data_IF_896412715257
#
_entry.id   IF_896412715257
#
_cell.length_a   1.000
_cell.length_b   1.000
_cell.length_c   1.000
_cell.angle_alpha   90.00
_cell.angle_beta   90.00
_cell.angle_gamma   90.00
#
_symmetry.space_group_name_H-M   'P 1'
#
loop_
_entity.id
_entity.type
_entity.pdbx_description
1 polymer ?
#
# COMPACT_ATOMS: atom_id res chain seq x y z
N UNK A 1 -18.75 -27.94 -22.74
CA UNK A 1 -18.53 -27.98 -21.37
C UNK A 1 -19.48 -29.22 -21.08
N UNK A 2 -19.10 -30.63 -20.76
CA UNK A 2 -19.39 -31.34 -20.10
C UNK A 2 -20.36 -31.44 -18.77
N UNK A 3 -20.04 -30.85 -18.36
CA UNK A 3 -20.63 -30.34 -17.16
C UNK A 3 -22.03 -29.50 -17.02
N UNK A 4 -23.13 -29.33 -16.65
CA UNK A 4 -23.97 -29.06 -16.59
C UNK A 4 -23.65 -27.56 -15.46
N UNK A 5 -23.43 -27.73 -14.29
CA UNK A 5 -23.16 -26.35 -13.85
C UNK A 5 -21.65 -25.27 -14.56
N UNK A 6 -20.93 -26.20 -15.33
CA UNK A 6 -19.78 -24.64 -16.12
C UNK A 6 -20.83 -24.37 -17.20
N UNK A 7 -21.59 -25.39 -17.72
CA UNK A 7 -22.52 -24.82 -18.47
C UNK A 7 -23.53 -23.66 -18.64
N UNK A 8 -23.98 -23.59 -17.34
CA UNK A 8 -24.49 -23.04 -16.99
C UNK A 8 -23.95 -21.28 -16.49
N UNK A 9 -22.53 -21.51 -16.14
CA UNK A 9 -21.96 -20.48 -15.79
C UNK A 9 -21.24 -19.74 -17.08
N UNK A 10 -21.23 -20.36 -18.43
CA UNK A 10 -20.77 -20.39 -19.42
C UNK A 10 -21.98 -19.75 -20.36
N UNK A 11 -23.30 -19.81 -19.57
CA UNK A 11 -24.77 -19.20 -20.27
C UNK A 11 -24.48 -18.58 -19.65
N UNK A 12 -24.44 -17.90 -18.45
CA UNK A 12 -24.54 -16.44 -17.47
C UNK A 12 -23.68 -15.42 -18.04
N UNK A 13 -21.89 -15.96 -18.09
CA UNK A 13 -21.31 -15.12 -18.37
C UNK A 13 -20.71 -15.09 -19.67
N UNK A 14 -20.67 -16.16 -20.44
CA UNK A 14 -19.87 -16.16 -21.69
C UNK A 14 -18.85 -17.19 -21.67
N UNK A 15 -18.46 -17.26 -23.00
CA UNK A 15 -17.47 -18.19 -23.01
C UNK A 15 -15.76 -17.55 -23.00
N UNK A 16 -16.11 -16.29 -23.17
CA UNK A 16 -14.63 -15.35 -22.97
C UNK A 16 -14.28 -15.29 -21.64
N UNK A 17 -15.23 -15.29 -20.77
CA UNK A 17 -14.77 -15.69 -19.18
C UNK A 17 -13.62 -17.04 -19.12
N UNK A 18 -13.94 -17.64 -19.69
CA UNK A 18 -13.10 -19.10 -19.40
C UNK A 18 -11.97 -18.98 -20.32
N UNK A 19 -12.10 -18.40 -21.91
CA UNK A 19 -10.70 -18.14 -23.03
C UNK A 19 -10.05 -17.12 -22.34
N UNK A 20 -10.41 -16.36 -21.82
CA UNK A 20 -9.87 -15.03 -20.51
C UNK A 20 -8.66 -15.82 -19.91
N UNK A 21 -8.70 -17.05 -18.76
CA UNK A 21 -7.80 -17.73 -18.13
C UNK A 21 -6.28 -18.03 -19.07
N UNK A 22 -5.21 -17.36 -18.88
CA UNK A 22 -3.98 -17.64 -19.19
C UNK A 22 -3.14 -19.01 -18.05
N UNK A 23 -2.23 -19.28 -18.76
CA UNK A 23 -1.54 -20.36 -17.75
C UNK A 23 -0.46 -20.10 -18.00
N UNK A 24 0.64 -19.48 -16.94
CA UNK A 24 1.90 -19.37 -17.04
C UNK A 24 2.95 -20.42 -17.53
N UNK A 25 2.30 -21.70 -17.13
CA UNK A 25 3.20 -23.40 -17.61
C UNK A 25 2.95 -23.49 -19.12
N UNK A 26 1.95 -22.46 -19.67
CA UNK A 26 2.11 -22.99 -21.14
C UNK A 26 2.65 -22.37 -22.53
N UNK A 27 3.30 -21.63 -21.80
CA UNK A 27 4.17 -20.42 -22.89
C UNK A 27 3.20 -19.18 -23.45
N UNK A 28 2.20 -19.47 -22.46
CA UNK A 28 1.34 -17.49 -22.81
C UNK A 28 1.98 -16.71 -21.85
N UNK A 29 2.18 -16.69 -20.64
CA UNK A 29 2.39 -15.45 -19.69
C UNK A 29 3.44 -16.08 -18.78
N UNK A 30 4.55 -15.02 -18.57
CA UNK A 30 5.23 -15.64 -17.37
C UNK A 30 4.75 -15.73 -15.80
N UNK A 31 5.26 -16.25 -14.82
CA UNK A 31 5.06 -15.89 -13.26
C UNK A 31 5.24 -14.56 -12.92
N UNK A 32 4.02 -14.00 -12.06
CA UNK A 32 3.90 -13.30 -10.96
C UNK A 32 5.30 -12.93 -9.91
N UNK A 33 5.52 -14.41 -9.57
CA UNK A 33 6.33 -14.45 -8.37
C UNK A 33 7.79 -14.24 -9.29
N UNK A 34 8.05 -14.55 -10.61
CA UNK A 34 9.47 -14.65 -11.02
C UNK A 34 9.14 -14.18 -12.58
N UNK A 35 8.94 -12.76 -12.49
CA UNK A 35 8.96 -12.26 -14.00
C UNK A 35 9.78 -12.20 -15.01
N UNK A 36 9.89 -13.13 -16.17
CA UNK A 36 10.39 -13.00 -16.90
C UNK A 36 10.63 -12.43 -18.47
N UNK A 37 9.14 -12.80 -18.53
CA UNK A 37 8.67 -12.29 -20.37
C UNK A 37 7.78 -11.25 -20.23
N UNK A 38 6.69 -11.28 -20.61
CA UNK A 38 5.35 -10.28 -20.48
C UNK A 38 5.35 -9.45 -19.56
N UNK A 39 4.90 -10.21 -18.30
CA UNK A 39 4.59 -9.76 -17.09
C UNK A 39 6.06 -8.68 -16.55
N UNK A 40 7.37 -9.09 -16.84
CA UNK A 40 8.08 -8.33 -16.74
C UNK A 40 8.51 -7.19 -17.50
N UNK A 41 8.01 -7.02 -18.80
CA UNK A 41 7.98 -5.71 -19.69
C UNK A 41 7.28 -5.01 -19.31
N UNK A 42 6.07 -5.62 -18.91
CA UNK A 42 4.52 -4.82 -18.09
C UNK A 42 4.86 -3.56 -16.75
N UNK A 43 5.30 -4.18 -15.92
CA UNK A 43 6.46 -3.98 -15.12
C UNK A 43 6.64 -2.77 -15.33
N UNK A 44 7.76 -2.98 -16.33
CA UNK A 44 8.81 -1.95 -16.67
C UNK A 44 8.29 -1.05 -17.44
N UNK A 45 7.41 -1.08 -17.85
CA UNK A 45 6.55 -0.05 -18.76
C UNK A 45 5.67 0.70 -17.28
N UNK A 46 4.98 -0.17 -16.47
CA UNK A 46 4.34 0.71 -15.43
C UNK A 46 5.71 1.59 -14.74
N UNK A 47 6.70 1.02 -14.27
CA UNK A 47 7.72 1.80 -13.50
C UNK A 47 8.30 3.18 -14.32
N UNK A 48 8.17 3.25 -15.75
CA UNK A 48 8.34 4.36 -16.04
C UNK A 48 6.98 5.25 -16.29
N UNK A 49 5.74 4.89 -16.44
CA UNK A 49 4.73 5.69 -16.13
C UNK A 49 4.26 6.56 -15.15
N UNK A 50 4.58 5.62 -14.07
CA UNK A 50 4.44 6.04 -12.43
C UNK A 50 6.05 6.98 -11.87
N UNK A 51 7.38 6.56 -12.86
CA UNK A 51 8.47 6.96 -12.65
C UNK A 51 8.50 6.49 -11.14
N UNK A 52 8.55 5.05 -11.56
CA UNK A 52 9.49 4.22 -9.70
C UNK A 52 10.09 3.43 -10.40
N UNK A 53 11.37 3.23 -9.86
CA UNK A 53 12.21 2.58 -9.88
C UNK A 53 11.70 0.59 -10.04
N UNK A 54 10.83 0.20 -9.16
CA UNK A 54 10.42 -0.90 -9.43
C UNK A 54 8.63 -1.15 -9.69
N UNK A 55 7.69 -1.65 -10.31
CA UNK A 55 6.71 -1.95 -10.32
C UNK A 55 6.50 -3.61 -9.88
N UNK A 56 5.56 -4.10 -8.55
CA UNK A 56 5.38 -4.97 -8.95
C UNK A 56 3.65 -5.85 -8.59
N UNK A 57 3.23 -6.37 -9.31
CA UNK A 57 1.75 -6.52 -10.05
C UNK A 57 1.47 -7.69 -8.59
N UNK A 58 -0.18 -7.05 -8.54
CA UNK A 58 -0.30 -8.36 -7.23
C UNK A 58 -1.85 -8.02 -7.59
N UNK A 59 -1.91 -9.86 -7.37
CA UNK A 59 -3.78 -10.10 -7.42
C UNK A 59 -4.19 -9.63 -6.19
N UNK A 60 -5.37 -10.25 -6.23
CA UNK A 60 -6.02 -10.07 -4.93
C UNK A 60 -6.31 -8.11 -3.86
N UNK A 61 -6.13 -7.31 -4.72
CA UNK A 61 -6.17 -6.02 -4.29
C UNK A 61 -4.94 -5.38 -3.76
N UNK A 62 -4.96 -3.70 -3.16
CA UNK A 62 -3.76 -3.21 -2.54
C UNK A 62 -4.15 -3.99 -1.21
N UNK A 63 -5.04 -4.82 0.01
CA UNK A 63 -5.06 -5.50 0.45
C UNK A 63 -3.90 -6.72 0.87
N UNK A 64 -3.27 -6.79 -0.38
CA UNK A 64 -2.34 -7.92 -0.75
C UNK A 64 -0.99 -6.75 -0.58
N UNK A 65 -0.82 -5.99 -0.89
CA UNK A 65 0.00 -5.27 -1.75
C UNK A 65 0.39 -4.51 -0.56
N UNK A 66 -0.29 -4.13 0.19
CA UNK A 66 -0.03 -3.56 1.77
C UNK A 66 0.78 -4.81 2.99
N UNK A 67 0.04 -5.97 2.98
CA UNK A 67 0.57 -6.91 3.87
C UNK A 67 2.22 -7.51 3.17
N UNK A 68 1.87 -7.32 1.69
CA UNK A 68 3.71 -8.03 1.28
C UNK A 68 4.56 -6.41 1.56
N UNK A 69 3.97 -5.74 1.82
CA UNK A 69 5.04 -4.41 1.92
C UNK A 69 5.27 -4.36 3.28
N UNK A 70 4.47 -4.99 4.16
CA UNK A 70 4.88 -4.63 5.86
C UNK A 70 5.58 -6.08 6.20
N UNK A 71 5.48 -7.24 5.40
CA UNK A 71 5.87 -8.30 5.73
C UNK A 71 7.35 -8.64 4.92
N UNK A 72 7.35 -7.67 3.92
CA UNK A 72 8.76 -7.78 3.98
C UNK A 72 9.49 -6.59 4.21
N UNK A 73 9.44 -5.33 4.97
CA UNK A 73 10.40 -5.13 5.03
C UNK A 73 10.10 -4.53 6.82
N UNK A 74 9.47 -5.11 7.42
CA UNK A 74 9.45 -5.17 8.95
C UNK A 74 9.32 -6.32 10.20
N UNK A 75 10.66 -6.02 10.51
CA UNK A 75 10.71 -7.54 11.65
C UNK A 75 9.79 -6.93 13.01
N UNK A 76 10.18 -8.06 13.85
CA UNK A 76 9.70 -8.65 15.31
C UNK A 76 10.13 -7.50 15.86
N UNK A 77 9.70 -6.83 16.83
CA UNK A 77 10.19 -5.67 17.32
C UNK A 77 10.28 -4.78 16.74
N UNK A 78 10.22 -3.63 15.22
CA UNK A 78 10.34 -2.87 14.76
C UNK A 78 8.87 -2.20 15.48
N UNK A 79 8.98 -0.82 15.40
CA UNK A 79 8.18 0.41 15.56
C UNK A 79 7.63 0.67 14.15
N UNK A 80 6.22 0.43 13.98
CA UNK A 80 5.38 1.16 12.62
C UNK A 80 4.54 2.62 13.18
N UNK A 81 4.87 3.63 12.75
CA UNK A 81 3.94 4.63 13.38
C UNK A 81 2.98 4.59 11.95
N UNK A 82 1.74 4.79 12.07
CA UNK A 82 0.55 4.04 11.56
C UNK A 82 -0.85 5.04 11.94
N UNK A 83 -1.32 5.42 10.86
CA UNK A 83 -2.87 6.40 11.10
C UNK A 83 -3.64 5.15 11.54
N UNK A 84 -4.69 5.36 12.86
CA UNK A 84 -5.04 4.47 13.55
C UNK A 84 -6.70 4.38 12.61
N UNK A 85 -7.16 5.33 11.68
CA UNK A 85 -7.72 5.40 10.53
C UNK A 85 -7.48 4.65 9.22
N UNK A 86 -6.66 3.64 9.29
CA UNK A 86 -5.96 2.88 8.41
C UNK A 86 -7.16 1.87 7.56
N UNK A 87 -6.65 1.34 6.20
CA UNK A 87 -7.64 0.40 6.36
C UNK A 87 -7.11 -1.02 7.02
N UNK A 88 -7.94 -2.02 7.47
CA UNK A 88 -7.42 -3.32 7.85
C UNK A 88 -6.74 -4.08 7.85
N UNK A 89 -5.57 -3.85 6.12
CA UNK A 89 -5.08 -4.64 5.75
C UNK A 89 -3.71 -4.27 6.29
N UNK A 90 -3.72 -2.80 6.77
CA UNK A 90 -2.31 -2.66 7.09
C UNK A 90 -2.42 -3.33 8.90
N UNK A 91 -3.47 -3.39 9.46
CA UNK A 91 -2.87 -4.13 10.98
C UNK A 91 -2.60 -5.33 10.77
N UNK A 92 -3.61 -6.25 9.73
CA UNK A 92 -3.24 -7.44 9.37
C UNK A 92 -1.97 -7.84 9.07
N UNK A 93 -1.12 -6.91 8.47
CA UNK A 93 0.52 -6.68 7.94
C UNK A 93 1.16 -7.13 9.04
N UNK A 94 0.85 -5.80 9.95
CA UNK A 94 1.37 -5.98 11.36
C UNK A 94 1.68 -7.29 11.99
N UNK A 95 0.33 -7.50 12.16
CA UNK A 95 0.16 -8.85 13.35
C UNK A 95 1.05 -9.93 12.35
N UNK A 96 0.65 -10.10 11.22
CA UNK A 96 2.18 -11.33 10.39
C UNK A 96 3.29 -10.82 10.24
N UNK A 97 4.00 -9.69 10.04
CA UNK A 97 4.84 -9.47 10.38
C UNK A 97 5.83 -9.45 11.84
N UNK A 98 5.30 -9.16 12.79
CA UNK A 98 5.31 -8.98 14.04
C UNK A 98 5.60 -7.37 14.46
N UNK A 99 5.27 -6.79 13.68
CA UNK A 99 5.92 -5.13 13.97
C UNK A 99 4.93 -4.86 15.16
N UNK A 100 5.17 -3.82 15.82
CA UNK A 100 4.80 -3.22 16.97
C UNK A 100 3.73 -1.67 16.51
N UNK A 101 2.85 -1.59 16.38
CA UNK A 101 1.84 -0.49 15.84
C UNK A 101 2.44 0.77 17.20
N UNK A 102 2.94 1.52 16.26
CA UNK A 102 2.50 3.17 17.32
C UNK A 102 1.07 3.96 16.87
N UNK A 103 0.12 3.77 17.06
CA UNK A 103 -1.38 4.45 16.47
C UNK A 103 -0.82 6.33 16.50
N UNK A 104 -1.16 6.59 15.49
CA UNK A 104 -1.53 8.29 15.47
C UNK A 104 -2.78 8.74 14.98
N UNK A 105 -3.36 9.78 15.64
CA UNK A 105 -5.06 9.78 15.49
C UNK A 105 -5.24 11.30 14.77
N UNK A 106 -6.17 10.51 13.41
CA UNK A 106 -6.44 12.19 12.88
C UNK A 106 -7.40 13.06 13.31
N UNK A 107 -7.12 14.60 12.52
CA UNK A 107 -7.66 15.26 13.07
C UNK A 107 -9.21 15.10 12.94
N UNK A 108 -9.97 15.25 14.24
CA UNK A 108 -11.88 15.51 14.40
C UNK A 108 -12.20 16.26 13.65
N UNK A 109 -12.84 16.24 12.66
CA UNK A 109 -13.65 17.29 11.63
C UNK A 109 -15.10 16.91 11.98
N UNK A 110 -15.68 17.58 13.40
CA UNK A 110 -16.71 16.83 13.92
C UNK A 110 -18.18 17.11 13.42
N UNK A 111 -17.97 18.59 13.01
CA UNK A 111 -19.35 19.74 12.45
C UNK A 111 -18.56 18.93 10.82
N UNK A 112 -19.08 17.90 10.39
CA UNK A 112 -18.81 17.28 9.35
C UNK A 112 -19.13 15.59 9.59
N UNK A 113 -18.99 15.21 10.54
CA UNK A 113 -18.72 14.00 11.44
C UNK A 113 -18.04 13.16 10.31
N UNK A 114 -16.65 13.52 10.23
CA UNK A 114 -15.08 13.13 9.26
C UNK A 114 -14.26 12.84 9.74
N UNK A 115 -13.22 12.13 9.75
CA UNK A 115 -11.63 12.05 10.34
C UNK A 115 -10.76 13.43 9.19
N UNK A 116 -10.12 14.25 9.23
CA UNK A 116 -9.37 14.22 8.51
C UNK A 116 -7.70 13.55 8.12
N UNK A 117 -6.96 14.07 7.94
CA UNK A 117 -5.91 14.14 8.13
C UNK A 117 -4.88 13.49 9.06
N UNK A 118 -4.05 12.61 9.42
CA UNK A 118 -3.37 12.99 10.90
C UNK A 118 -1.62 14.13 10.61
N UNK A 119 -2.37 15.15 11.54
CA UNK A 119 -1.23 16.50 11.19
C UNK A 119 0.19 16.01 11.42
N UNK A 120 0.92 16.90 10.38
CA UNK A 120 2.75 16.65 10.54
C UNK A 120 3.00 16.28 11.84
N UNK A 121 2.48 17.59 12.92
CA UNK A 121 3.05 17.90 13.80
C UNK A 121 2.89 16.63 14.89
N UNK A 122 1.95 15.75 14.90
CA UNK A 122 1.52 14.93 15.44
C UNK A 122 2.66 13.53 15.46
N UNK A 123 2.84 13.44 14.22
CA UNK A 123 3.55 12.53 13.51
C UNK A 123 5.02 12.75 14.09
N UNK A 124 5.69 14.15 13.77
CA UNK A 124 6.85 14.69 14.79
C UNK A 124 6.80 14.83 15.81
N UNK A 125 6.10 14.86 16.36
CA UNK A 125 6.20 14.77 17.92
C UNK A 125 6.33 13.00 18.17
N UNK A 126 5.29 11.89 17.72
CA UNK A 126 5.53 10.75 17.84
C UNK A 126 7.13 10.30 17.91
N UNK A 127 7.81 10.71 16.67
CA UNK A 127 9.43 10.31 16.30
C UNK A 127 10.34 11.07 17.40
N UNK A 128 10.20 12.64 17.90
CA UNK A 128 10.93 13.20 18.54
C UNK A 128 10.48 12.82 20.57
N UNK A 129 9.34 12.06 20.80
CA UNK A 129 9.53 11.26 22.06
C UNK A 129 9.74 9.97 21.80
N UNK A 130 9.49 9.13 21.07
CA UNK A 130 10.15 8.14 20.36
C UNK A 130 12.11 8.55 20.67
N UNK A 131 12.27 9.26 20.45
CA UNK A 131 14.06 9.33 20.28
C UNK A 131 14.33 9.42 21.78
N UNK A 132 13.40 10.88 22.54
CA UNK A 132 13.46 10.54 23.90
C UNK A 132 13.36 9.74 24.75
N UNK A 133 12.77 8.47 24.35
CA UNK A 133 12.85 7.47 24.95
C UNK A 133 14.25 6.23 24.77
N UNK A 134 14.92 6.79 23.74
CA UNK A 134 16.10 6.28 23.45
C UNK A 134 15.49 5.26 22.17
N UNK A 135 14.46 4.90 21.75
CA UNK A 135 13.45 4.02 20.73
C UNK A 135 13.48 4.58 19.47
N UNK A 136 13.54 5.32 19.11
CA UNK A 136 14.11 6.00 17.67
C UNK A 136 14.43 4.90 16.52
N UNK A 137 15.84 3.96 16.93
CA UNK A 137 16.19 3.33 16.13
C UNK A 137 15.50 2.26 15.74
N UNK A 138 14.47 1.68 16.36
CA UNK A 138 13.27 0.44 16.34
C UNK A 138 12.31 1.48 15.42
N UNK A 139 12.29 2.77 15.09
CA UNK A 139 11.29 2.86 14.37
C UNK A 139 11.43 2.79 12.85
N UNK A 140 10.78 1.90 12.06
CA UNK A 140 11.20 1.37 10.99
C UNK A 140 10.08 2.26 9.67
N UNK A 141 8.91 2.01 9.80
CA UNK A 141 8.15 2.95 8.89
C UNK A 141 7.38 3.96 9.63
N UNK A 142 6.77 4.47 8.53
CA UNK A 142 5.50 5.37 8.78
C UNK A 142 4.25 5.08 7.25
N UNK A 143 3.28 4.68 8.19
CA UNK A 143 2.65 4.33 7.12
C UNK A 143 1.37 4.81 7.29
N UNK A 144 0.47 5.32 6.03
CA UNK A 144 -0.37 6.65 6.14
C UNK A 144 -1.32 6.26 4.37
N UNK A 145 -2.49 6.92 4.82
CA UNK A 145 -3.46 6.61 3.58
C UNK A 145 -3.16 7.92 3.01
N UNK A 146 -2.92 7.72 1.78
CA UNK A 146 -2.59 9.07 0.70
C UNK A 146 -3.70 8.73 -0.62
N UNK A 147 -5.22 8.99 -0.67
CA UNK A 147 -6.24 10.11 -0.05
C UNK A 147 -6.69 8.82 0.95
N UNK A 148 -6.94 9.47 1.70
CA UNK A 148 -8.19 8.93 3.03
C UNK A 148 -9.59 8.73 2.41
N UNK A 149 -10.10 7.90 2.88
CA UNK A 149 -11.85 7.94 2.48
C UNK A 149 -12.62 8.80 2.30
N UNK A 150 -12.55 9.80 2.96
CA UNK A 150 -12.68 11.48 2.89
C UNK A 150 -12.26 12.19 2.28
N UNK A 151 -11.31 11.94 1.08
CA UNK A 151 -10.82 12.44 -0.03
C UNK A 151 -9.92 13.59 0.65
N UNK A 152 -8.64 12.72 1.75
CA UNK A 152 -7.93 13.87 2.03
C UNK A 152 -6.96 13.05 1.39
N UNK A 153 -5.95 14.61 1.40
CA UNK A 153 -4.30 14.40 0.99
C UNK A 153 -3.43 14.83 1.67
N UNK A 154 -2.25 14.32 1.56
CA UNK A 154 -0.87 14.80 2.32
C UNK A 154 -0.42 15.57 0.74
N UNK A 155 0.47 16.32 1.63
CA UNK A 155 1.54 16.60 0.87
C UNK A 155 2.81 16.56 1.59
N UNK A 156 3.02 14.88 0.56
CA UNK A 156 4.02 13.65 0.98
C UNK A 156 5.16 14.17 1.31
N UNK A 157 5.33 14.69 -0.04
CA UNK A 157 6.96 15.88 -0.03
C UNK A 157 7.25 16.18 1.15
N UNK A 158 6.98 17.43 1.73
CA UNK A 158 6.73 17.98 2.85
C UNK A 158 7.13 16.86 4.03
N UNK A 159 5.60 15.76 4.17
CA UNK A 159 6.03 15.14 5.19
C UNK A 159 7.29 13.94 5.53
N UNK A 160 7.84 13.73 3.80
CA UNK A 160 8.84 12.91 4.13
C UNK A 160 10.14 13.71 4.42
N UNK A 161 10.18 14.66 4.02
CA UNK A 161 11.18 16.01 4.13
C UNK A 161 11.73 16.11 5.53
N UNK A 162 10.24 16.47 6.48
CA UNK A 162 10.51 16.86 7.74
C UNK A 162 10.52 15.39 8.91
N UNK A 163 10.64 14.45 8.49
CA UNK A 163 10.11 13.43 8.97
C UNK A 163 11.69 12.64 8.83
N UNK A 164 12.35 12.99 7.75
CA UNK A 164 13.61 12.56 7.32
C UNK A 164 14.35 13.31 8.05
N UNK A 165 13.99 14.66 8.32
CA UNK A 165 15.33 15.32 9.29
C UNK A 165 14.97 14.81 10.69
N UNK A 166 14.36 13.99 11.10
CA UNK A 166 14.29 13.26 12.44
C UNK A 166 15.36 11.76 12.63
N UNK A 167 14.64 11.07 11.56
CA UNK A 167 15.16 9.89 11.29
C UNK A 167 15.30 9.50 9.31
N UNK A 168 16.72 9.62 9.10
CA UNK A 168 17.18 9.79 7.75
C UNK A 168 16.94 8.25 7.41
N UNK A 169 16.47 7.30 7.95
CA UNK A 169 16.36 5.94 7.36
C UNK A 169 15.08 5.31 7.36
N UNK A 170 13.81 6.29 7.78
CA UNK A 170 12.80 6.22 8.15
C UNK A 170 11.98 5.59 6.58
N UNK A 171 11.31 4.61 6.34
CA UNK A 171 10.87 4.02 5.27
C UNK A 171 9.40 4.29 5.10
N UNK A 172 8.62 5.16 4.18
CA UNK A 172 7.46 5.65 3.60
C UNK A 172 6.87 4.38 2.84
N UNK A 173 5.64 4.39 3.76
CA UNK A 173 4.44 3.70 3.09
C UNK A 173 3.10 4.42 2.52
N UNK A 174 2.84 4.53 1.43
CA UNK A 174 1.99 5.66 1.19
C UNK A 174 0.87 4.23 0.73
N UNK A 175 -0.43 4.26 1.63
CA UNK A 175 -1.48 3.92 0.64
C UNK A 175 -2.52 4.37 0.05
N UNK A 176 -2.23 4.32 -1.51
CA UNK A 176 -2.66 5.23 -2.47
C UNK A 176 -3.85 4.24 -3.44
N UNK A 177 -4.53 3.41 -2.77
CA UNK A 177 -5.46 2.43 -3.75
C UNK A 177 -6.74 3.38 -4.51
N UNK A 178 -7.06 4.50 -3.84
CA UNK A 178 -7.88 5.19 -4.41
C UNK A 178 -7.61 6.03 -5.46
N UNK A 179 -5.84 6.33 -5.35
CA UNK A 179 -5.40 7.73 -6.08
C UNK A 179 -4.60 7.34 -6.91
N UNK A 180 -4.09 6.16 -7.24
CA UNK A 180 -3.27 5.92 -8.27
C UNK A 180 -3.49 6.77 -9.93
N UNK A 181 -4.39 7.18 -10.27
CA UNK A 181 -4.71 8.24 -10.91
C UNK A 181 -4.24 9.32 -11.24
N UNK A 182 -4.01 10.08 -9.68
CA UNK A 182 -3.51 11.41 -9.49
C UNK A 182 -2.00 11.43 -10.10
N UNK A 183 -1.22 10.64 -10.29
CA UNK A 183 0.08 10.67 -11.42
C UNK A 183 0.00 11.23 -12.66
N UNK A 184 -1.11 11.14 -13.01
CA UNK A 184 -1.63 11.21 -14.75
C UNK A 184 -2.51 13.03 -14.96
N UNK A 185 -2.61 13.45 -13.57
CA UNK A 185 -3.48 14.44 -13.58
C UNK A 185 -2.78 15.57 -12.62
N UNK A 186 -2.49 16.96 -13.75
CA UNK A 186 -1.75 18.40 -13.66
C UNK A 186 -2.12 18.96 -11.98
N UNK A 187 -3.39 18.40 -11.86
CA UNK A 187 -3.73 19.03 -10.38
C UNK A 187 -3.26 18.40 -9.18
N UNK A 188 -2.67 17.11 -8.88
CA UNK A 188 -2.11 16.61 -8.16
C UNK A 188 -0.84 16.51 -8.52
#
# INVERSE_FOLDING_TARGET
>A
FRSEWIRDMGEFYGINLFLAESSATTGGLDSLLEPTGNIKKSQEMAARAFGADHVFFVTNGTSTSNKMVVQALVAPGDIVIVDRNCHKSHHYGLVLGGGQPLYVEAFPLTQFSMYGAVPLATIKKALLDLRDEGRLDRVRMLDLTNCTFDGHMYNTRRVMEECLAIKPDLIFLWDEAWFGFARFNAFH
#
